data_IF_046833847074
#
_entry.id   IF_046833847074
#
_cell.length_a   1.000
_cell.length_b   1.000
_cell.length_c   1.000
_cell.angle_alpha   90.00
_cell.angle_beta   90.00
_cell.angle_gamma   90.00
#
_symmetry.space_group_name_H-M   'P 1'
#
loop_
_entity.id
_entity.type
_entity.pdbx_description
1 polymer ?
#
# COMPACT_ATOMS: atom_id res chain seq x y z
N UNK A 1 16.25 -11.68 -2.79
CA UNK A 1 15.53 -11.93 -4.28
C UNK A 1 16.85 -12.31 -5.28
N UNK A 2 17.07 -13.73 -5.91
CA UNK A 2 17.57 -13.75 -7.34
C UNK A 2 16.76 -12.88 -8.03
N UNK A 3 17.65 -12.52 -9.79
CA UNK A 3 17.43 -11.76 -10.75
C UNK A 3 16.33 -12.43 -11.42
N UNK A 4 15.71 -13.44 -10.98
CA UNK A 4 14.66 -14.08 -12.08
C UNK A 4 13.80 -14.05 -10.58
N UNK A 5 13.79 -14.07 -9.50
CA UNK A 5 12.73 -13.56 -8.29
C UNK A 5 12.26 -12.51 -8.57
N UNK A 6 13.17 -11.33 -8.77
CA UNK A 6 12.71 -10.07 -9.30
C UNK A 6 11.61 -9.87 -10.25
N UNK A 7 12.59 -10.34 -11.29
CA UNK A 7 11.65 -9.99 -12.40
C UNK A 7 10.21 -11.12 -12.56
N UNK A 8 10.06 -12.41 -11.98
CA UNK A 8 8.72 -12.77 -11.44
C UNK A 8 7.84 -12.10 -10.87
N UNK A 9 8.63 -11.32 -9.21
CA UNK A 9 8.10 -10.17 -8.81
C UNK A 9 7.34 -9.45 -9.31
N UNK A 10 7.83 -8.44 -10.01
CA UNK A 10 7.60 -7.49 -10.93
C UNK A 10 6.22 -8.01 -12.04
N UNK A 11 6.60 -8.88 -12.33
CA UNK A 11 5.47 -9.39 -13.07
C UNK A 11 4.34 -9.48 -12.52
N UNK A 12 4.39 -10.53 -11.19
CA UNK A 12 2.91 -11.03 -10.37
C UNK A 12 2.61 -9.75 -10.10
N UNK A 13 3.52 -8.65 -9.76
CA UNK A 13 2.74 -7.48 -9.26
C UNK A 13 2.20 -6.67 -10.37
N UNK A 14 2.30 -6.49 -11.42
CA UNK A 14 1.81 -5.81 -12.84
C UNK A 14 0.58 -6.69 -12.59
N UNK A 15 0.34 -8.52 -12.74
CA UNK A 15 -0.58 -8.47 -13.05
C UNK A 15 -1.84 -8.76 -11.88
N UNK A 16 -1.35 -8.62 -10.36
CA UNK A 16 -2.37 -8.23 -9.44
C UNK A 16 -2.69 -6.47 -9.49
N UNK A 17 -2.00 -5.94 -9.77
CA UNK A 17 -2.63 -4.67 -10.07
C UNK A 17 -3.96 -4.94 -10.67
N UNK A 18 -3.97 -5.47 -12.26
CA UNK A 18 -4.73 -5.32 -13.09
C UNK A 18 -6.07 -5.93 -12.21
N UNK A 19 -5.86 -6.65 -11.70
CA UNK A 19 -6.92 -8.09 -10.97
C UNK A 19 -7.59 -6.43 -9.93
N UNK A 20 -7.16 -5.81 -8.66
CA UNK A 20 -7.61 -4.70 -7.94
C UNK A 20 -7.87 -3.46 -8.66
N UNK A 21 -7.72 -3.42 -10.10
CA UNK A 21 -8.23 -2.62 -10.99
C UNK A 21 -9.22 -2.79 -11.35
N UNK A 22 -10.09 -4.15 -11.57
CA UNK A 22 -11.12 -4.68 -12.22
C UNK A 22 -12.05 -4.71 -11.15
N UNK A 23 -11.52 -5.01 -9.79
CA UNK A 23 -12.20 -4.75 -8.43
C UNK A 23 -12.72 -3.13 -8.40
N UNK A 24 -12.10 -2.07 -9.09
CA UNK A 24 -12.71 -1.09 -9.03
C UNK A 24 -12.13 0.02 -8.08
N UNK A 25 -10.45 0.03 -7.78
CA UNK A 25 -10.13 0.52 -7.31
C UNK A 25 -8.48 0.86 -8.17
N UNK A 26 -8.25 1.82 -7.83
CA UNK A 26 -6.73 2.45 -8.53
C UNK A 26 -5.47 2.24 -7.51
N UNK A 27 -4.90 1.39 -7.98
CA UNK A 27 -4.09 1.31 -7.34
C UNK A 27 -2.51 1.73 -7.83
N UNK A 28 -1.35 2.28 -6.89
CA UNK A 28 -0.24 2.70 -7.45
C UNK A 28 0.89 2.12 -6.60
N UNK A 29 2.13 2.13 -7.56
CA UNK A 29 3.18 1.79 -6.31
C UNK A 29 3.41 2.55 -5.33
N UNK A 30 3.83 2.00 -4.47
CA UNK A 30 4.22 2.62 -2.71
C UNK A 30 5.36 2.17 -2.33
N UNK A 31 5.81 2.83 -0.99
CA UNK A 31 7.51 2.46 -0.28
C UNK A 31 8.37 2.14 -0.93
N UNK A 32 9.07 1.15 -0.94
CA UNK A 32 10.02 0.37 -1.33
C UNK A 32 10.16 0.15 -2.83
N UNK A 33 8.50 -0.09 -3.14
CA UNK A 33 8.99 -0.28 -4.54
C UNK A 33 8.99 1.01 -5.81
N UNK A 34 8.41 1.97 -5.08
CA UNK A 34 8.01 3.53 -6.05
C UNK A 34 9.29 3.92 -5.41
N UNK A 35 10.78 3.82 -4.30
CA UNK A 35 12.12 4.05 -4.38
C UNK A 35 12.60 3.36 -5.16
N UNK A 36 12.75 2.54 -5.31
CA UNK A 36 13.25 1.33 -6.00
C UNK A 36 13.46 1.95 -7.68
N UNK A 37 12.30 1.95 -7.73
CA UNK A 37 11.45 2.88 -9.94
C UNK A 37 11.94 3.91 -9.98
N UNK A 38 12.33 4.95 -8.86
CA UNK A 38 12.39 6.00 -9.16
C UNK A 38 13.98 6.39 -8.94
N UNK A 39 14.34 5.51 -7.92
CA UNK A 39 16.10 5.79 -8.04
C UNK A 39 16.87 5.11 -8.89
N UNK A 40 16.33 3.77 -9.13
CA UNK A 40 17.25 2.43 -9.50
C UNK A 40 16.89 2.00 -10.63
N UNK A 41 15.47 2.05 -11.11
CA UNK A 41 14.69 1.46 -11.71
C UNK A 41 14.66 -0.27 -11.49
N UNK A 42 15.33 -0.80 -10.37
CA UNK A 42 14.97 -2.20 -9.48
C UNK A 42 14.77 -1.70 -8.50
N UNK A 43 13.98 -3.43 -8.04
CA UNK A 43 13.68 -3.53 -6.76
C UNK A 43 14.93 -3.25 -5.42
N UNK A 44 14.86 -2.72 -4.35
CA UNK A 44 15.89 -2.03 -3.53
C UNK A 44 16.71 -3.33 -3.18
N UNK A 45 18.10 -3.19 -3.18
CA UNK A 45 18.57 -4.31 -2.37
C UNK A 45 18.44 -5.05 -1.06
N UNK A 46 18.13 -6.13 -0.56
CA UNK A 46 17.92 -6.60 0.68
C UNK A 46 16.19 -6.47 0.81
N UNK A 47 15.50 -6.08 -0.16
CA UNK A 47 13.84 -6.12 -0.13
C UNK A 47 13.46 -7.83 -0.70
N UNK A 48 12.49 -7.89 0.17
CA UNK A 48 11.53 -9.20 -0.12
C UNK A 48 10.39 -9.09 -0.80
N UNK A 49 9.74 -8.35 -1.01
CA UNK A 49 8.59 -8.16 -1.37
C UNK A 49 8.17 -6.55 -2.47
N UNK A 50 6.91 -6.44 -2.72
CA UNK A 50 6.55 -5.17 -3.82
C UNK A 50 5.49 -4.38 -2.84
N UNK A 51 5.14 -3.37 -2.80
CA UNK A 51 3.91 -2.66 -2.04
C UNK A 51 3.04 -1.65 -3.23
N UNK A 52 2.49 -1.68 -3.35
CA UNK A 52 1.40 -1.09 -3.66
C UNK A 52 0.48 -0.43 -2.40
N UNK A 53 -0.35 0.90 -3.10
CA UNK A 53 -1.49 1.52 -2.24
C UNK A 53 -2.98 2.00 -3.30
N UNK A 54 -3.71 2.32 -2.47
CA UNK A 54 -5.11 2.58 -3.53
C UNK A 54 -5.36 4.10 -2.32
N UNK A 55 -6.01 4.83 -2.89
CA UNK A 55 -6.58 5.89 -2.52
C UNK A 55 -8.25 5.24 -2.29
N UNK A 56 -8.64 5.48 -0.89
CA UNK A 56 -10.13 5.00 -0.81
C UNK A 56 -10.94 6.48 -1.46
N UNK A 57 -12.00 5.97 -2.34
CA UNK A 57 -13.28 7.24 -2.60
C UNK A 57 -13.37 7.94 -1.76
N UNK A 58 -13.75 7.16 -0.57
CA UNK A 58 -14.73 7.57 0.65
C UNK A 58 -13.51 8.73 1.64
N UNK A 59 -14.45 9.65 2.28
CA UNK A 59 -13.76 10.56 3.16
C UNK A 59 -14.11 10.38 4.64
N UNK A 60 -15.19 9.14 5.12
CA UNK A 60 -15.77 8.86 6.26
C UNK A 60 -15.14 7.59 6.79
N UNK A 61 -14.85 7.24 7.57
CA UNK A 61 -13.79 5.93 8.34
C UNK A 61 -14.82 4.56 8.28
N UNK A 62 -16.50 4.87 8.25
CA UNK A 62 -17.12 3.75 7.99
C UNK A 62 -17.35 3.05 6.71
N UNK A 63 -17.40 4.21 5.73
CA UNK A 63 -17.02 3.74 3.96
C UNK A 63 -15.84 3.10 3.95
N UNK A 64 -15.10 3.77 4.18
CA UNK A 64 -13.55 3.26 3.99
C UNK A 64 -13.30 2.40 4.78
N UNK A 65 -13.90 1.08 5.31
CA UNK A 65 -13.80 0.37 6.46
C UNK A 65 -14.62 -0.60 5.01
N UNK A 66 -15.72 -0.28 4.95
CA UNK A 66 -16.57 -1.23 4.04
C UNK A 66 -16.11 -1.14 2.90
N UNK A 67 -15.18 0.06 2.46
CA UNK A 67 -14.72 -0.62 0.76
C UNK A 67 -13.42 -1.39 1.05
N UNK A 68 -12.73 -1.28 1.93
CA UNK A 68 -11.87 -2.02 1.75
C UNK A 68 -12.06 -3.92 2.17
N UNK A 69 -13.23 -3.69 3.04
CA UNK A 69 -13.58 -5.20 3.58
C UNK A 69 -14.22 -6.02 2.32
N UNK A 70 -14.93 -5.12 1.40
CA UNK A 70 -15.49 -5.46 0.06
C UNK A 70 -14.45 -5.93 -0.74
N UNK A 71 -13.16 -5.21 -1.06
CA UNK A 71 -12.00 -5.50 -1.36
C UNK A 71 -11.48 -6.73 -1.35
N UNK A 72 -10.85 -6.75 -0.01
CA UNK A 72 -10.58 -8.16 0.79
C UNK A 72 -11.33 -9.27 0.58
N UNK A 73 -12.38 -9.16 0.83
CA UNK A 73 -13.31 -10.35 0.88
C UNK A 73 -13.36 -10.98 -0.77
N UNK A 74 -13.56 -9.73 -1.85
CA UNK A 74 -13.20 -10.28 -3.22
C UNK A 74 -12.07 -11.48 -3.40
N UNK A 75 -11.40 -10.49 -3.26
CA UNK A 75 -9.54 -10.65 -3.20
C UNK A 75 -9.66 -12.41 -2.65
N UNK A 76 -10.18 -12.87 -1.69
CA UNK A 76 -10.08 -13.73 -0.48
C UNK A 76 -11.02 -14.57 -1.55
N UNK A 77 -12.16 -14.30 -1.88
CA UNK A 77 -13.13 -15.40 -2.95
C UNK A 77 -12.33 -15.90 -4.58
N UNK A 78 -11.67 -15.17 -4.21
CA UNK A 78 -10.35 -15.27 -5.78
C UNK A 78 -9.03 -16.38 -5.36
N UNK A 79 -9.28 -16.58 -4.27
CA UNK A 79 -7.94 -16.87 -3.53
C UNK A 79 -6.98 -16.50 -3.55
N UNK A 80 -6.61 -14.99 -3.48
CA UNK A 80 -5.69 -14.07 -4.01
C UNK A 80 -5.11 -13.45 -2.21
N UNK A 81 -6.22 -12.94 -1.67
CA UNK A 81 -6.01 -12.64 0.16
C UNK A 81 -5.10 -13.82 0.78
N UNK A 82 -3.49 -13.67 1.32
CA UNK A 82 -3.13 -14.59 2.27
C UNK A 82 -3.16 -14.14 3.65
N UNK A 83 -3.10 -13.07 4.01
CA UNK A 83 -3.46 -12.39 4.96
C UNK A 83 -3.38 -10.94 5.05
N UNK A 84 -3.95 -10.11 6.37
CA UNK A 84 -4.37 -8.95 6.65
C UNK A 84 -4.30 -7.87 7.86
N UNK A 85 -3.76 -7.31 8.25
CA UNK A 85 -3.98 -6.44 9.08
C UNK A 85 -5.47 -5.85 9.58
N UNK A 86 -5.57 -6.24 10.88
CA UNK A 86 -7.22 -5.61 11.66
C UNK A 86 -6.72 -4.43 12.13
N UNK A 87 -8.28 -3.99 12.49
CA UNK A 87 -7.79 -2.34 13.19
C UNK A 87 -7.16 -2.23 14.46
N UNK A 88 -6.80 -3.08 14.87
CA UNK A 88 -5.75 -3.49 16.15
C UNK A 88 -4.64 -3.78 15.85
N UNK A 89 -3.88 -3.44 14.47
CA UNK A 89 -2.99 -4.19 14.07
C UNK A 89 -2.58 -5.51 14.40
N UNK A 90 -3.44 -6.70 14.66
CA UNK A 90 -3.31 -7.76 14.77
C UNK A 90 -3.59 -8.35 13.04
N UNK A 91 -2.92 -8.95 13.09
CA UNK A 91 -2.33 -10.10 11.62
C UNK A 91 -3.41 -11.25 11.98
N UNK A 92 -4.47 -11.29 10.54
CA UNK A 92 -5.44 -12.18 10.85
C UNK A 92 -5.14 -13.20 9.39
N UNK A 93 -5.76 -14.31 9.53
CA UNK A 93 -5.73 -15.14 8.21
C UNK A 93 -7.32 -15.23 8.02
N UNK A 94 -7.83 -14.66 6.38
CA UNK A 94 -8.95 -15.26 6.20
C UNK A 94 -9.69 -16.50 6.53
N UNK A 95 -8.99 -17.80 6.04
CA UNK A 95 -9.63 -18.84 6.23
C UNK A 95 -10.08 -19.05 7.64
N UNK A 96 -9.34 -18.13 8.87
CA UNK A 96 -9.61 -18.79 10.55
C UNK A 96 -10.38 -17.95 10.40
N UNK A 97 -10.25 -16.65 10.54
CA UNK A 97 -10.81 -15.61 11.11
C UNK A 97 -12.32 -15.17 10.41
N UNK A 98 -12.03 -14.97 9.45
CA UNK A 98 -13.25 -14.50 8.31
C UNK A 98 -12.68 -13.09 7.87
N UNK A 99 -12.99 -12.28 7.14
CA UNK A 99 -13.18 -11.04 6.90
C UNK A 99 -13.78 -10.44 7.89
N UNK A 100 -12.74 -9.87 9.27
CA UNK A 100 -13.69 -9.22 10.02
C UNK A 100 -12.92 -7.96 9.86
N UNK A 101 -13.53 -6.73 10.79
CA UNK A 101 -12.92 -5.34 10.35
C UNK A 101 -11.76 -5.13 10.16
N UNK A 102 -11.54 -4.21 8.45
CA UNK A 102 -10.47 -3.87 7.72
C UNK A 102 -9.94 -2.46 7.73
N UNK A 103 -8.63 -2.17 8.29
CA UNK A 103 -8.04 -0.87 8.12
C UNK A 103 -6.75 -1.11 8.43
N UNK A 104 -6.26 -1.46 6.56
CA UNK A 104 -4.89 -1.86 7.11
C UNK A 104 -4.14 -1.83 5.59
N UNK A 105 -2.95 -2.71 5.74
CA UNK A 105 -2.66 -3.51 4.79
C UNK A 105 -3.16 -5.08 4.45
N UNK A 106 -2.59 -5.75 3.76
CA UNK A 106 -2.74 -7.14 3.45
C UNK A 106 -1.51 -7.93 2.38
N UNK A 107 -1.39 -8.59 2.44
CA UNK A 107 -0.53 -9.19 1.51
C UNK A 107 -1.37 -10.26 0.69
N UNK A 108 -0.84 -9.85 -0.73
CA UNK A 108 -2.04 -10.14 -1.88
C UNK A 108 -0.88 -11.18 -2.41
N UNK A 109 -1.57 -12.63 -3.31
CA UNK A 109 -1.05 -12.97 -4.31
C UNK A 109 -0.69 -14.52 -3.81
N UNK A 110 -0.53 -15.56 -4.75
CA UNK A 110 -0.82 -17.08 -4.36
C UNK A 110 0.13 -17.81 -3.62
N UNK A 111 1.38 -17.31 -3.64
CA UNK A 111 2.90 -17.78 -3.69
C UNK A 111 3.86 -16.41 -3.16
N UNK A 112 4.39 -16.97 -2.24
CA UNK A 112 5.57 -15.99 -1.78
C UNK A 112 6.62 -15.71 -3.26
N UNK A 113 6.95 -14.24 -2.80
CA UNK A 113 7.16 -13.32 -2.10
C UNK A 113 5.41 -12.83 -2.59
N UNK A 114 4.43 -12.16 -1.48
CA UNK A 114 3.70 -11.39 -1.78
C UNK A 114 3.57 -10.19 -2.10
N UNK A 115 2.87 -9.44 -2.75
CA UNK A 115 2.26 -8.27 -2.75
C UNK A 115 1.75 -7.26 -1.72
N UNK A 116 2.01 -6.47 -1.17
CA UNK A 116 1.30 -6.03 -0.08
C UNK A 116 0.64 -4.67 -0.99
N UNK A 117 -0.84 -4.69 -0.87
CA UNK A 117 -1.68 -3.51 -0.54
C UNK A 117 -1.83 -2.98 0.74
N UNK A 118 -1.60 -1.21 0.58
CA UNK A 118 -2.08 -0.49 1.77
C UNK A 118 -3.22 0.22 1.31
N UNK A 119 -3.93 0.38 2.28
CA UNK A 119 -5.14 1.07 1.73
C UNK A 119 -4.80 2.59 2.73
N UNK A 120 -5.38 3.50 1.81
CA UNK A 120 -4.95 5.29 1.80
C UNK A 120 -6.47 6.12 1.58
N UNK A 121 -6.44 6.92 2.30
CA UNK A 121 -7.86 8.11 2.30
C UNK A 121 -7.64 9.51 2.60
N UNK A 122 -8.12 10.49 1.87
CA UNK A 122 -8.35 11.53 2.21
C UNK A 122 -9.14 11.95 2.98
N UNK A 123 -9.51 12.56 4.10
CA UNK A 123 -10.91 13.00 4.91
C UNK A 123 -10.01 14.74 5.50
N UNK A 124 -10.88 15.76 5.73
CA UNK A 124 -10.75 16.79 5.73
C UNK A 124 -9.37 17.90 5.28
N UNK A 125 -9.02 17.24 3.91
CA UNK A 125 -7.91 17.53 3.00
C UNK A 125 -6.55 17.29 3.71
N UNK A 126 -6.76 16.08 4.64
CA UNK A 126 -5.69 15.29 5.20
C UNK A 126 -5.43 14.00 4.50
N UNK A 127 -4.31 13.81 3.98
CA UNK A 127 -3.49 12.28 3.91
C UNK A 127 -3.75 11.14 4.24
N UNK A 128 -4.39 10.30 4.90
CA UNK A 128 -4.26 9.24 5.60
C UNK A 128 -3.57 8.07 5.26
N UNK A 129 -2.38 7.62 5.82
CA UNK A 129 -1.55 6.34 5.67
C UNK A 129 -2.19 5.76 6.69
N UNK A 130 -2.64 4.61 6.23
CA UNK A 130 -2.61 3.27 7.24
C UNK A 130 -2.24 3.05 8.59
N UNK A 131 -0.77 3.31 8.31
CA UNK A 131 -0.38 3.19 9.71
C UNK A 131 0.16 4.24 9.95
N UNK A 132 0.68 5.45 9.37
CA UNK A 132 0.94 6.57 9.82
C UNK A 132 0.17 7.55 10.26
N UNK A 133 -1.00 7.47 10.05
CA UNK A 133 -2.15 8.42 10.39
C UNK A 133 -2.49 9.44 9.52
N UNK A 134 -2.63 11.09 9.80
CA UNK A 134 -2.54 11.94 9.02
C UNK A 134 -0.87 12.05 8.75
N UNK A 135 -0.78 12.28 7.68
CA UNK A 135 0.42 12.64 7.41
C UNK A 135 1.48 13.86 6.14
N UNK A 136 0.09 14.12 5.34
CA UNK A 136 0.64 15.32 4.78
C UNK A 136 -1.23 15.95 4.46
N UNK A 137 -1.04 17.29 4.12
CA UNK A 137 -2.28 17.91 3.53
C UNK A 137 -2.25 18.72 2.85
N UNK A 138 -3.55 19.15 2.00
CA UNK A 138 -3.45 20.03 1.04
C UNK A 138 -2.75 19.30 -0.41
N UNK A 139 -2.69 17.87 -0.56
CA UNK A 139 -1.48 17.39 -1.13
C UNK A 139 -2.56 16.91 -2.79
N UNK A 140 -2.15 17.19 -3.66
CA UNK A 140 -2.10 16.23 -5.12
C UNK A 140 -2.66 14.86 -5.23
N UNK A 141 -3.22 14.33 -5.15
CA UNK A 141 -3.90 12.34 -4.88
C UNK A 141 -3.47 11.87 -6.65
N UNK A 142 -3.53 12.84 -7.50
CA UNK A 142 -3.64 12.41 -8.57
C UNK A 142 -2.49 11.26 -9.15
N UNK A 143 -3.24 9.90 -9.38
CA UNK A 143 -2.58 9.22 -9.89
C UNK A 143 -2.54 8.87 -11.80
N UNK A 144 -1.35 9.01 -12.25
CA UNK A 144 -0.96 8.40 -12.95
C UNK A 144 -0.51 7.12 -13.55
N UNK A 145 -1.37 6.72 -14.62
CA UNK A 145 -0.86 5.44 -15.15
C UNK A 145 0.48 5.42 -15.66
N UNK A 146 1.28 4.29 -15.95
CA UNK A 146 2.18 4.30 -16.56
C UNK A 146 3.49 4.68 -16.76
N UNK A 147 3.53 5.40 -15.35
CA UNK A 147 4.23 7.00 -14.88
C UNK A 147 5.61 6.32 -14.57
N UNK A 148 5.90 5.65 -13.89
CA UNK A 148 6.82 5.10 -13.58
C UNK A 148 7.32 3.60 -13.82
N UNK A 149 8.41 2.93 -13.89
CA UNK A 149 9.59 2.02 -14.82
C UNK A 149 10.41 1.23 -13.63
N UNK A 150 9.67 -0.13 -13.57
CA UNK A 150 10.72 -0.63 -12.67
C UNK A 150 10.68 -2.02 -13.02
N UNK A 151 12.18 -2.83 -13.24
CA UNK A 151 12.45 -3.20 -14.15
C UNK A 151 12.24 -3.64 -15.84
N UNK A 152 11.85 -2.20 -16.25
CA UNK A 152 11.11 -2.44 -17.42
C UNK A 152 9.82 -2.80 -18.13
N UNK A 153 9.02 -3.04 -16.90
CA UNK A 153 7.83 -2.73 -16.46
C UNK A 153 7.15 -1.18 -16.13
N UNK A 154 6.05 -0.90 -16.42
CA UNK A 154 5.54 0.70 -15.96
C UNK A 154 4.40 0.29 -15.12
N UNK A 155 4.37 1.20 -14.55
CA UNK A 155 3.13 1.22 -13.20
C UNK A 155 2.85 2.54 -13.21
N UNK A 156 1.51 2.49 -12.48
CA UNK A 156 1.14 3.61 -11.64
C UNK A 156 1.55 4.54 -10.67
N UNK A 157 1.67 5.59 -10.15
CA UNK A 157 2.05 6.45 -9.43
C UNK A 157 1.84 7.51 -9.39
N UNK A 158 1.76 8.31 -8.00
CA UNK A 158 1.48 9.07 -7.85
C UNK A 158 2.29 10.62 -8.55
N UNK A 159 1.45 11.58 -9.49
CA UNK A 159 2.05 12.31 -10.06
C UNK A 159 3.03 13.42 -9.43
N UNK A 160 3.23 13.37 -8.47
CA UNK A 160 4.17 14.14 -7.47
C UNK A 160 4.80 13.26 -6.78
N UNK A 161 5.26 11.48 -6.53
CA UNK A 161 5.22 11.08 -5.74
C UNK A 161 6.62 11.07 -4.44
N UNK A 162 7.15 12.84 -4.54
CA UNK A 162 8.03 12.54 -3.86
C UNK A 162 8.35 13.06 -2.04
N UNK A 163 6.75 13.71 -2.22
CA UNK A 163 7.29 13.98 -0.84
C UNK A 163 6.57 12.76 -0.19
N UNK A 164 5.93 11.44 -0.49
CA UNK A 164 5.99 10.79 -0.02
C UNK A 164 7.16 9.98 -0.01
N UNK A 165 8.03 10.12 -0.52
CA UNK A 165 9.58 9.37 -0.35
C UNK A 165 10.08 10.28 0.52
N UNK A 166 9.73 11.35 0.98
CA UNK A 166 10.54 12.13 1.80
C UNK A 166 9.93 11.94 3.18
N UNK A 167 8.49 11.46 3.02
CA UNK A 167 7.34 11.19 4.70
C UNK A 167 8.10 10.05 4.72
N UNK A 168 8.10 8.81 3.92
CA UNK A 168 8.43 7.77 4.49
C UNK A 168 10.46 7.42 4.60
N UNK A 169 11.20 8.26 3.72
CA UNK A 169 12.42 8.39 4.05
C UNK A 169 13.13 9.36 4.52
N UNK A 170 12.78 10.31 4.89
CA UNK A 170 13.39 11.81 5.03
C UNK A 170 13.82 12.35 3.83
N UNK A 171 14.39 13.44 4.16
CA UNK A 171 14.99 14.30 3.44
C UNK A 171 15.99 13.71 2.63
N UNK A 172 17.03 13.25 2.67
CA UNK A 172 18.13 12.59 2.31
C UNK A 172 17.37 10.59 1.39
N UNK A 173 16.30 10.47 1.29
CA UNK A 173 15.86 9.57 0.42
C UNK A 173 16.44 8.63 -0.86
N UNK A 174 16.94 10.19 -1.49
CA UNK A 174 17.45 9.89 -2.44
C UNK A 174 18.99 9.21 -2.75
N UNK A 175 19.48 9.09 -1.52
CA UNK A 175 20.69 8.51 -1.01
C UNK A 175 20.52 7.14 -0.20
N UNK A 176 20.95 5.97 -1.00
CA UNK A 176 21.00 4.67 -0.70
C UNK A 176 21.28 4.39 1.10
N UNK A 177 20.99 3.36 2.12
CA UNK A 177 20.52 3.68 3.58
C UNK A 177 20.33 2.00 3.49
N UNK A 178 21.59 1.53 4.50
CA UNK A 178 21.08 0.44 5.17
C UNK A 178 19.73 -0.15 6.17
N UNK A 179 19.66 1.04 6.91
CA UNK A 179 18.25 0.88 7.36
C UNK A 179 17.17 1.22 6.62
N UNK A 180 15.92 0.87 7.13
CA UNK A 180 14.54 1.17 6.73
C UNK A 180 13.99 2.04 7.65
N UNK A 181 14.68 3.36 7.77
CA UNK A 181 14.11 4.44 8.68
C UNK A 181 13.39 4.00 10.07
N UNK A 182 13.51 4.60 11.65
CA UNK A 182 12.86 4.14 12.42
C UNK A 182 11.86 4.91 13.37
N UNK A 183 10.72 5.44 12.41
CA UNK A 183 9.84 6.46 12.97
C UNK A 183 8.41 5.43 12.87
N UNK A 184 8.34 3.60 12.74
CA UNK A 184 6.96 3.44 12.04
C UNK A 184 6.20 3.29 13.12
N UNK A 185 5.73 3.39 14.38
CA UNK A 185 4.98 3.08 15.11
C UNK A 185 3.67 3.58 16.30
N UNK A 186 4.12 5.56 15.93
CA UNK A 186 3.38 6.48 16.68
C UNK A 186 1.53 6.68 16.38
N UNK A 187 0.98 6.00 15.04
CA UNK A 187 0.16 6.56 14.81
C UNK A 187 -1.07 5.91 14.61
N UNK A 188 -0.86 4.62 15.24
CA UNK A 188 -2.16 3.48 15.25
C UNK A 188 -3.34 3.60 16.24
N UNK A 189 -3.35 4.39 17.37
CA UNK A 189 -4.18 4.65 18.08
C UNK A 189 -5.07 5.55 17.44
N UNK A 190 -4.88 6.75 16.58
CA UNK A 190 -5.38 7.68 15.45
C UNK A 190 -6.70 7.25 15.04
N UNK A 191 -6.69 6.08 14.10
CA UNK A 191 -6.96 5.21 13.10
C UNK A 191 -8.68 4.65 13.74
N UNK A 192 -8.43 4.20 14.84
CA UNK A 192 -9.63 3.82 16.18
C UNK A 192 -10.41 4.52 16.16
N UNK A 193 -9.36 6.05 16.44
CA UNK A 193 -10.53 7.31 16.94
C UNK A 193 -10.93 8.20 16.13
N UNK A 194 -10.48 7.44 14.76
CA UNK A 194 -10.82 8.24 13.41
C UNK A 194 -12.11 7.76 12.74
N UNK A 195 -12.35 6.14 13.04
CA UNK A 195 -13.77 5.47 12.92
C UNK A 195 -14.60 6.12 13.42
N UNK A 196 -14.84 6.03 15.44
CA UNK A 196 -15.41 5.95 15.94
C UNK A 196 -16.18 7.40 16.04
N UNK A 197 -15.66 8.44 15.29
CA UNK A 197 -16.29 9.89 15.06
C UNK A 197 -16.13 10.67 16.21
N UNK A 198 -14.46 10.44 16.61
CA UNK A 198 -14.63 11.14 17.64
C UNK A 198 -13.96 12.67 17.66
N UNK A 199 -14.63 13.25 18.16
CA UNK A 199 -14.88 14.46 17.86
C UNK A 199 -14.11 15.45 18.65
#
# INVERSE_FOLDING_TARGET
>A
MTEEQKDEQVKNAKELIGVVQELGVEPFLWAGSLLGAIRGKDIIPGDSDMDIAYISKYTNGEDIEKEARELYTKLYEMGLLAEYWDENNQKRWPEKDGILPVLGQAHIGKISPYLDIFTMWISQGEWFDTWFGPVAKDIDPTVIPDSVELRGVKFPALKNPEWVLRMLYGDDWKTPREDKGTNRHAFRPTLTLFRRGLR
#
